data_IF_174724509304
#
_entry.id   IF_174724509304
#
_cell.length_a   1.000
_cell.length_b   1.000
_cell.length_c   1.000
_cell.angle_alpha   90.00
_cell.angle_beta   90.00
_cell.angle_gamma   90.00
#
_symmetry.space_group_name_H-M   'P 1'
#
loop_
_entity.id
_entity.type
_entity.pdbx_description
1 polymer ?
#
# COMPACT_ATOMS: atom_id res chain seq x y z
N UNK A 1 11.09 36.39 -6.80
CA UNK A 1 12.65 35.88 -5.88
C UNK A 1 12.91 34.43 -6.28
N UNK A 2 14.32 34.18 -6.70
CA UNK A 2 15.15 33.02 -7.09
C UNK A 2 15.25 32.27 -5.63
N UNK A 3 14.68 30.99 -5.51
CA UNK A 3 14.92 30.83 -4.11
C UNK A 3 16.36 29.85 -4.77
N UNK A 4 17.59 30.55 -3.59
CA UNK A 4 19.01 30.19 -3.30
C UNK A 4 18.54 29.02 -3.14
N UNK A 5 19.06 27.93 -3.56
CA UNK A 5 19.41 26.58 -3.55
C UNK A 5 20.50 26.42 -2.36
N UNK A 6 20.47 26.24 -1.09
CA UNK A 6 21.48 26.35 -0.16
C UNK A 6 22.39 25.38 -0.98
N UNK A 7 23.40 25.40 -0.80
CA UNK A 7 24.15 24.02 -1.52
C UNK A 7 24.17 22.89 -0.77
N UNK A 8 24.13 21.76 -1.70
CA UNK A 8 23.58 20.12 -0.77
C UNK A 8 24.96 20.32 0.38
N UNK A 9 24.07 20.01 1.65
CA UNK A 9 24.86 19.92 2.75
C UNK A 9 24.88 18.47 3.44
N UNK A 10 26.34 17.94 3.27
CA UNK A 10 26.36 16.61 3.65
C UNK A 10 27.71 16.57 4.34
N UNK A 11 28.22 15.45 4.91
CA UNK A 11 29.35 15.06 5.81
C UNK A 11 29.69 13.69 4.95
N UNK A 12 30.77 14.17 4.07
CA UNK A 12 31.47 12.94 3.63
C UNK A 12 32.43 11.37 4.56
N UNK A 13 32.37 11.81 5.53
CA UNK A 13 32.17 10.47 6.21
C UNK A 13 31.06 10.00 6.47
N UNK A 14 30.01 10.58 6.95
CA UNK A 14 28.21 10.28 6.76
C UNK A 14 28.78 9.19 5.54
N UNK A 15 27.89 9.95 4.31
CA UNK A 15 27.59 9.80 3.23
C UNK A 15 28.92 8.15 3.07
N UNK A 16 29.96 8.15 3.00
CA UNK A 16 30.38 7.08 2.97
C UNK A 16 29.87 5.56 3.77
N UNK A 17 29.86 6.01 5.04
CA UNK A 17 29.14 5.08 5.96
C UNK A 17 27.57 4.82 5.77
N UNK A 18 27.07 5.97 5.51
CA UNK A 18 25.51 5.01 4.72
C UNK A 18 25.50 4.27 2.96
N UNK A 19 26.73 4.90 2.41
CA UNK A 19 27.07 4.05 1.23
C UNK A 19 27.57 2.41 1.79
N UNK A 20 28.27 2.13 3.10
CA UNK A 20 28.17 1.24 3.30
C UNK A 20 26.84 0.43 3.97
N UNK A 21 26.26 0.99 4.84
CA UNK A 21 25.24 0.63 5.23
C UNK A 21 24.00 0.30 4.39
N UNK A 22 23.72 1.09 2.75
CA UNK A 22 22.99 0.65 1.87
C UNK A 22 23.56 -0.86 1.68
N UNK A 23 25.00 -1.09 1.18
CA UNK A 23 25.19 -2.79 0.43
C UNK A 23 24.94 -3.88 2.00
N UNK A 24 24.81 -3.25 3.14
CA UNK A 24 24.58 -3.85 4.27
C UNK A 24 23.41 -4.55 4.21
N UNK A 25 22.31 -3.51 4.24
CA UNK A 25 20.59 -4.05 4.08
C UNK A 25 20.45 -4.94 2.76
N UNK A 26 20.94 -4.23 1.42
CA UNK A 26 20.48 -5.58 0.42
C UNK A 26 21.23 -6.39 0.57
N UNK A 27 22.65 -6.63 0.59
CA UNK A 27 23.14 -7.94 0.82
C UNK A 27 23.09 -9.21 1.77
N UNK A 28 23.29 -8.39 3.00
CA UNK A 28 23.12 -9.86 4.10
C UNK A 28 21.61 -9.22 5.06
N UNK A 29 21.26 -7.78 4.99
CA UNK A 29 19.82 -7.67 5.13
C UNK A 29 18.81 -8.00 4.32
N UNK A 30 18.98 -8.62 2.92
CA UNK A 30 18.37 -9.50 2.02
C UNK A 30 16.81 -8.19 1.90
N UNK A 31 16.90 -6.92 2.06
CA UNK A 31 16.11 -6.03 2.00
C UNK A 31 15.47 -5.22 0.67
N UNK A 32 14.39 -5.31 0.19
CA UNK A 32 13.85 -4.74 -1.22
C UNK A 32 14.44 -2.94 -1.04
N UNK A 33 14.60 -2.51 -2.82
CA UNK A 33 15.83 -0.98 -2.51
C UNK A 33 14.31 0.08 -2.48
N UNK A 34 13.06 -0.76 -2.28
CA UNK A 34 11.87 0.24 -1.00
C UNK A 34 12.67 0.66 0.19
N UNK A 35 12.65 -0.34 1.19
CA UNK A 35 13.20 -0.65 2.68
C UNK A 35 14.51 -0.11 2.60
N UNK A 36 15.09 -0.10 1.68
CA UNK A 36 16.83 0.58 2.31
C UNK A 36 16.52 1.90 1.85
N UNK A 37 15.84 2.54 0.64
CA UNK A 37 16.01 3.72 0.99
C UNK A 37 14.60 4.35 1.50
N UNK A 38 14.00 3.51 2.10
CA UNK A 38 13.04 4.31 3.48
C UNK A 38 13.85 4.26 5.17
N UNK A 39 14.77 3.63 5.76
CA UNK A 39 15.45 3.52 6.03
C UNK A 39 16.60 4.86 5.86
N UNK A 40 17.20 4.79 4.53
CA UNK A 40 17.86 6.01 4.48
C UNK A 40 17.37 7.22 4.84
N UNK A 41 15.79 7.11 4.54
CA UNK A 41 15.79 8.77 4.34
C UNK A 41 15.25 8.66 6.18
N UNK A 42 14.97 7.88 6.69
CA UNK A 42 15.16 8.22 8.21
C UNK A 42 16.84 8.44 8.84
N UNK A 43 17.82 8.05 8.37
CA UNK A 43 18.98 8.33 8.95
C UNK A 43 19.46 9.66 8.53
N UNK A 44 18.39 10.25 6.77
CA UNK A 44 19.06 11.69 6.63
C UNK A 44 18.06 12.69 7.69
N UNK A 45 17.18 12.35 7.77
CA UNK A 45 16.10 13.17 9.32
C UNK A 45 16.92 13.44 10.11
N UNK A 46 18.18 12.23 10.51
CA UNK A 46 18.82 12.51 11.97
C UNK A 46 19.52 13.52 11.55
N UNK A 47 20.49 13.21 9.96
CA UNK A 47 21.75 14.08 9.58
C UNK A 47 21.03 15.54 9.46
N UNK A 48 19.87 16.22 9.06
CA UNK A 48 19.44 17.32 9.72
C UNK A 48 19.01 17.86 10.79
N UNK A 49 19.17 17.41 11.36
CA UNK A 49 18.67 17.72 12.84
C UNK A 49 20.11 17.32 13.45
N UNK A 50 21.01 16.88 13.29
CA UNK A 50 22.47 17.15 13.26
C UNK A 50 23.29 18.33 12.99
N UNK A 51 22.34 18.85 11.68
CA UNK A 51 23.27 19.60 11.14
C UNK A 51 24.92 19.33 10.42
N UNK A 52 24.26 17.71 9.86
CA UNK A 52 25.53 17.02 9.26
C UNK A 52 26.59 16.64 9.70
N UNK A 53 26.77 17.31 11.49
CA UNK A 53 27.55 16.44 12.06
C UNK A 53 27.61 15.07 12.01
N UNK A 54 29.12 14.61 12.66
CA UNK A 54 29.77 13.04 12.26
C UNK A 54 28.85 12.23 13.06
N UNK A 55 28.06 11.19 12.91
CA UNK A 55 27.64 10.19 13.55
C UNK A 55 28.13 9.84 14.75
N UNK A 56 29.41 9.91 14.53
CA UNK A 56 30.14 10.23 15.80
C UNK A 56 30.04 10.58 17.15
N UNK A 57 29.53 11.81 17.05
CA UNK A 57 29.23 12.49 17.90
C UNK A 57 27.66 11.96 18.98
N UNK A 58 27.33 10.95 17.90
CA UNK A 58 25.97 10.37 19.13
C UNK A 58 25.95 10.16 20.83
N UNK A 59 25.01 10.27 20.95
CA UNK A 59 24.63 9.99 22.69
C UNK A 59 23.18 10.03 23.44
N UNK A 60 23.58 9.88 24.49
CA UNK A 60 22.04 9.90 24.82
C UNK A 60 20.79 11.07 24.91
N UNK A 61 21.89 12.42 25.36
CA UNK A 61 21.86 13.60 25.03
C UNK A 61 20.81 14.12 23.86
N UNK A 62 22.08 13.78 22.72
CA UNK A 62 21.35 13.45 21.14
C UNK A 62 20.54 12.44 20.93
N UNK A 63 20.05 11.68 21.54
CA UNK A 63 18.77 10.67 21.55
C UNK A 63 17.63 11.37 21.92
N UNK A 64 17.85 12.15 23.38
CA UNK A 64 16.53 12.54 23.59
C UNK A 64 16.16 14.13 23.32
N UNK A 65 17.02 14.71 22.85
CA UNK A 65 16.87 15.98 21.51
C UNK A 65 16.30 15.43 20.81
N UNK A 66 16.85 14.57 19.46
CA UNK A 66 16.12 14.17 18.52
C UNK A 66 14.64 13.93 18.72
N UNK A 67 14.68 13.04 20.24
CA UNK A 67 13.05 12.46 19.86
C UNK A 67 11.91 14.01 20.16
N UNK A 68 12.61 14.90 21.55
CA UNK A 68 12.19 15.83 21.61
C UNK A 68 11.53 16.84 20.46
N UNK A 69 12.51 16.85 19.18
CA UNK A 69 12.68 17.39 18.00
C UNK A 69 11.95 16.97 17.13
N UNK A 70 11.24 15.36 17.08
CA UNK A 70 10.14 15.11 16.55
C UNK A 70 8.85 15.19 16.57
N UNK A 71 8.98 15.69 18.08
CA UNK A 71 7.32 15.51 18.96
C UNK A 71 7.15 16.88 18.24
N UNK A 72 8.18 18.13 18.69
CA UNK A 72 7.89 19.52 18.57
C UNK A 72 7.60 19.57 17.18
N UNK A 73 7.83 19.21 16.14
CA UNK A 73 8.10 18.92 14.69
C UNK A 73 6.28 18.65 14.60
N UNK A 74 5.76 17.97 15.39
CA UNK A 74 4.47 17.35 15.55
C UNK A 74 4.21 16.08 14.30
N UNK A 75 5.39 15.18 14.53
CA UNK A 75 5.46 13.54 13.68
C UNK A 75 4.69 13.33 14.33
N UNK A 76 4.00 12.28 13.23
CA UNK A 76 2.84 11.00 13.56
C UNK A 76 3.81 9.88 14.75
N UNK A 77 3.27 9.40 15.68
CA UNK A 77 3.70 8.60 16.66
C UNK A 77 4.04 7.25 15.44
N UNK A 78 3.55 7.01 14.93
CA UNK A 78 4.06 5.65 13.79
C UNK A 78 5.47 6.46 12.96
N UNK A 79 5.14 7.00 12.26
CA UNK A 79 6.40 8.09 11.81
C UNK A 79 7.59 7.82 12.86
N UNK A 80 7.45 8.40 14.39
CA UNK A 80 8.22 8.66 14.95
C UNK A 80 8.66 7.18 15.60
N UNK A 81 7.90 6.08 15.55
CA UNK A 81 8.46 4.66 15.41
C UNK A 81 8.98 3.89 14.74
N UNK A 82 9.05 4.41 13.60
CA UNK A 82 9.29 3.62 12.49
C UNK A 82 10.74 4.51 12.07
N UNK A 83 11.10 5.69 12.47
CA UNK A 83 12.26 6.85 12.05
C UNK A 83 13.09 5.91 13.42
N UNK A 84 12.77 5.90 14.84
CA UNK A 84 13.37 5.36 15.72
C UNK A 84 14.07 3.96 15.50
N UNK A 85 13.30 3.13 14.85
CA UNK A 85 13.43 2.00 15.09
C UNK A 85 14.92 1.56 13.49
N UNK A 86 14.28 2.63 12.63
CA UNK A 86 15.74 2.75 11.35
C UNK A 86 16.81 3.35 11.95
N UNK A 87 17.03 4.11 12.51
CA UNK A 87 18.08 4.70 13.06
C UNK A 87 18.62 4.16 14.15
N UNK A 88 17.97 3.20 15.15
CA UNK A 88 18.74 2.30 16.02
C UNK A 88 19.33 0.93 15.52
N UNK A 89 19.24 0.71 14.50
CA UNK A 89 19.32 -0.86 13.40
C UNK A 89 20.29 0.25 13.01
N UNK A 90 20.66 1.44 11.99
CA UNK A 90 21.86 1.98 11.57
C UNK A 90 23.13 2.07 12.80
N UNK A 91 22.89 2.82 14.11
CA UNK A 91 23.72 3.32 14.89
C UNK A 91 24.29 1.98 15.82
N UNK A 92 23.70 0.66 15.89
CA UNK A 92 23.78 -0.77 16.46
C UNK A 92 24.62 -1.53 15.43
N UNK A 93 24.53 -1.32 13.78
CA UNK A 93 25.36 -1.46 12.65
C UNK A 93 26.60 -0.74 12.56
N UNK A 94 26.71 0.69 13.46
CA UNK A 94 27.60 1.38 12.98
C UNK A 94 28.46 1.35 14.60
N UNK A 95 28.17 0.83 15.37
CA UNK A 95 29.09 0.86 16.53
C UNK A 95 30.21 -0.13 16.22
N UNK A 96 29.65 -1.31 15.39
CA UNK A 96 30.62 -2.33 15.30
C UNK A 96 31.64 -1.89 14.12
N UNK A 97 31.37 -0.92 12.86
CA UNK A 97 32.28 -0.54 12.08
C UNK A 97 34.11 -0.09 12.45
N UNK A 98 34.67 0.15 12.10
CA UNK A 98 36.15 0.53 12.52
C UNK A 98 35.69 2.01 12.19
N UNK A 99 36.46 2.42 13.11
CA UNK A 99 36.10 4.00 13.76
C UNK A 99 35.19 4.40 14.49
N UNK A 100 34.16 3.60 14.72
CA UNK A 100 32.81 3.87 15.68
C UNK A 100 32.81 3.10 16.76
N UNK A 101 33.72 2.02 16.95
CA UNK A 101 33.20 1.02 18.26
C UNK A 101 33.76 1.79 19.41
N UNK A 102 34.61 2.81 19.78
CA UNK A 102 35.37 3.49 20.37
C UNK A 102 34.26 5.03 20.45
N UNK A 103 33.62 5.09 20.26
CA UNK A 103 32.73 6.76 19.96
C UNK A 103 31.56 6.69 20.20
N UNK A 104 30.70 5.14 19.41
CA UNK A 104 29.39 4.95 19.89
C UNK A 104 29.52 3.70 20.99
N UNK A 105 28.37 4.51 22.13
CA UNK A 105 27.93 3.72 23.61
C UNK A 105 26.54 2.83 22.77
N UNK A 106 26.43 1.71 23.01
CA UNK A 106 25.58 0.76 22.58
C UNK A 106 24.52 1.56 23.80
N UNK A 107 24.69 1.53 25.11
CA UNK A 107 23.71 1.79 25.96
C UNK A 107 22.88 2.90 25.50
N UNK A 108 23.76 3.92 24.88
CA UNK A 108 23.27 5.35 24.45
C UNK A 108 22.37 4.94 23.13
N UNK A 109 22.11 4.01 22.41
CA UNK A 109 21.46 3.88 21.31
C UNK A 109 20.07 3.26 22.04
N UNK A 110 20.11 2.98 23.06
CA UNK A 110 18.98 2.29 23.95
C UNK A 110 17.85 3.60 24.81
N UNK A 111 18.83 5.10 24.81
CA UNK A 111 17.65 5.95 25.07
C UNK A 111 16.89 6.44 24.05
N UNK A 112 16.70 5.61 22.20
CA UNK A 112 16.04 6.16 21.41
C UNK A 112 14.99 5.19 21.55
N UNK A 113 13.63 5.83 22.36
CA UNK A 113 12.56 5.17 22.76
C UNK A 113 11.98 6.20 22.98
N UNK A 114 10.17 5.49 22.44
CA UNK A 114 8.99 6.15 23.03
C UNK A 114 8.76 5.34 24.37
N UNK A 115 7.57 5.54 24.91
CA UNK A 115 6.72 5.30 25.87
C UNK A 115 5.74 4.02 25.46
N UNK A 116 6.20 2.73 26.32
CA UNK A 116 5.27 1.54 25.77
C UNK A 116 3.47 2.02 25.45
N UNK A 117 3.17 3.09 25.87
CA UNK A 117 1.57 3.93 25.52
C UNK A 117 1.68 4.16 24.15
N UNK A 118 2.76 5.13 24.01
CA UNK A 118 3.17 5.58 22.91
C UNK A 118 3.43 4.61 21.56
N UNK A 119 3.80 3.72 21.97
CA UNK A 119 3.83 2.73 21.22
C UNK A 119 2.85 1.92 20.34
N UNK A 120 1.56 1.94 21.57
CA UNK A 120 0.69 1.13 21.99
C UNK A 120 -0.19 2.28 20.92
N UNK A 121 -0.44 3.08 21.14
CA UNK A 121 -1.30 4.52 20.94
C UNK A 121 -0.96 4.59 19.19
N UNK A 122 0.55 4.33 18.59
CA UNK A 122 0.99 4.79 17.13
C UNK A 122 0.63 2.94 16.49
N UNK A 123 0.51 2.07 16.93
CA UNK A 123 -0.27 0.79 16.58
C UNK A 123 -2.13 0.84 16.39
N UNK A 124 -2.43 2.12 17.46
CA UNK A 124 -4.26 2.11 17.69
C UNK A 124 -4.93 1.77 16.30
N UNK A 125 -5.91 1.49 16.22
CA UNK A 125 -6.46 1.67 14.73
C UNK A 125 -7.61 2.45 15.01
N UNK A 126 -8.27 3.33 14.20
CA UNK A 126 -8.98 4.41 14.06
C UNK A 126 -10.33 3.76 13.39
N UNK A 127 -11.17 4.16 13.86
CA UNK A 127 -12.76 3.92 13.30
C UNK A 127 -12.97 4.10 12.23
N UNK A 128 -12.74 3.46 11.15
CA UNK A 128 -12.89 3.19 9.85
C UNK A 128 -14.48 2.43 9.47
N UNK A 129 -15.39 3.49 8.69
CA UNK A 129 -16.28 3.61 8.09
C UNK A 129 -16.17 2.71 6.54
N UNK A 130 -16.82 1.16 6.48
CA UNK A 130 -16.59 0.04 5.31
C UNK A 130 -17.90 0.40 4.64
N UNK A 131 -17.95 0.15 3.15
CA UNK A 131 -19.50 0.36 2.74
C UNK A 131 -19.50 -1.22 2.91
N UNK A 132 -20.84 -1.02 2.51
CA UNK A 132 -21.40 -2.46 1.90
C UNK A 132 -21.66 -3.07 1.00
N UNK A 133 -21.37 -3.72 0.41
CA UNK A 133 -21.66 -4.43 -1.16
C UNK A 133 -22.53 -4.22 -1.93
N UNK A 134 -23.10 -3.40 -1.66
CA UNK A 134 -24.63 -2.87 -2.42
C UNK A 134 -24.28 -1.68 -2.53
N UNK A 135 -23.70 -0.60 -2.10
CA UNK A 135 -23.05 0.41 -2.59
C UNK A 135 -22.10 0.01 -3.23
N UNK A 136 -20.96 -0.61 -3.38
CA UNK A 136 -20.01 -0.40 -4.09
C UNK A 136 -20.66 -1.09 -5.21
N UNK A 137 -21.86 -2.19 -6.02
CA UNK A 137 -22.60 -2.37 -6.77
C UNK A 137 -22.87 -1.10 -7.09
N UNK A 138 -23.71 0.36 -6.30
CA UNK A 138 -24.50 1.01 -6.88
C UNK A 138 -23.37 2.44 -7.20
N UNK A 139 -21.79 2.12 -6.17
CA UNK A 139 -21.04 3.43 -7.10
C UNK A 139 -20.85 2.94 -8.41
N UNK A 140 -20.37 1.57 -8.69
CA UNK A 140 -20.08 1.15 -10.25
C UNK A 140 -20.94 1.37 -11.17
N UNK A 141 -22.14 1.05 -10.87
CA UNK A 141 -23.56 0.99 -11.83
C UNK A 141 -23.56 2.80 -12.38
N UNK A 142 -23.42 3.44 -11.77
CA UNK A 142 -23.07 4.70 -11.45
C UNK A 142 -22.22 5.38 -12.88
N UNK A 143 -20.76 4.27 -12.57
CA UNK A 143 -20.30 5.12 -12.84
C UNK A 143 -20.39 5.32 -14.92
N UNK A 144 -19.93 6.13 -15.62
CA UNK A 144 -19.88 6.60 -16.89
C UNK A 144 -18.96 5.56 -17.43
N UNK A 145 -19.39 5.37 -19.39
CA UNK A 145 -18.57 4.17 -19.73
C UNK A 145 -18.57 4.41 -21.38
N UNK A 146 -18.55 5.86 -21.71
CA UNK A 146 -18.99 6.13 -23.19
C UNK A 146 -17.59 5.97 -23.73
N UNK A 147 -16.59 6.86 -22.90
CA UNK A 147 -15.47 6.46 -23.34
C UNK A 147 -14.47 5.21 -23.07
N UNK A 148 -13.14 5.07 -23.82
CA UNK A 148 -12.67 4.39 -23.14
C UNK A 148 -11.68 4.44 -21.89
N UNK A 149 -11.76 5.76 -21.44
CA UNK A 149 -11.19 5.72 -20.58
C UNK A 149 -11.91 5.65 -19.15
N UNK A 150 -13.38 5.76 -19.37
CA UNK A 150 -14.69 5.36 -18.86
C UNK A 150 -14.99 4.13 -18.76
N UNK A 151 -14.75 3.44 -19.46
CA UNK A 151 -15.13 1.70 -19.73
C UNK A 151 -13.84 1.03 -18.78
N UNK A 152 -12.39 1.60 -19.43
CA UNK A 152 -10.95 1.35 -18.44
C UNK A 152 -11.62 1.56 -16.92
N UNK A 153 -11.94 3.03 -16.26
CA UNK A 153 -12.45 3.22 -15.02
C UNK A 153 -13.39 2.17 -14.46
N UNK A 154 -14.20 2.13 -15.58
CA UNK A 154 -15.26 1.25 -14.37
C UNK A 154 -14.88 -0.15 -14.13
N UNK A 155 -14.16 -0.67 -15.11
CA UNK A 155 -13.25 -2.03 -15.23
C UNK A 155 -12.11 -1.94 -14.10
N UNK A 156 -11.63 -0.94 -13.81
CA UNK A 156 -10.67 -0.87 -12.73
C UNK A 156 -11.18 -0.94 -11.29
N UNK A 157 -12.68 -0.43 -11.08
CA UNK A 157 -13.14 0.06 -9.68
C UNK A 157 -13.79 -1.49 -9.57
N UNK A 158 -14.83 -2.26 -10.83
CA UNK A 158 -15.12 -3.60 -10.82
C UNK A 158 -14.37 -4.88 -10.73
N UNK A 159 -13.03 -4.69 -11.22
CA UNK A 159 -12.37 -5.58 -10.46
C UNK A 159 -11.94 -5.62 -9.34
N UNK A 160 -11.88 -4.15 -8.57
CA UNK A 160 -11.15 -4.01 -7.85
C UNK A 160 -12.54 -4.23 -6.32
N UNK A 161 -13.63 -4.66 -6.68
CA UNK A 161 -14.43 -5.52 -6.12
C UNK A 161 -15.12 -6.83 -6.28
N UNK A 162 -14.64 -7.50 -7.41
CA UNK A 162 -14.47 -8.68 -7.52
C UNK A 162 -13.40 -9.44 -6.36
N UNK A 163 -12.16 -9.04 -6.95
CA UNK A 163 -10.94 -9.34 -6.33
C UNK A 163 -10.04 -9.18 -5.25
N UNK A 164 -10.56 -7.45 -4.61
CA UNK A 164 -10.08 -7.04 -3.84
C UNK A 164 -8.47 -7.29 -3.91
N UNK A 165 -7.66 -6.43 -4.92
CA UNK A 165 -6.33 -6.58 -5.28
C UNK A 165 -5.78 -5.74 -4.46
N UNK A 166 -4.50 -5.23 -4.56
CA UNK A 166 -3.61 -4.27 -3.90
C UNK A 166 -3.94 -3.22 -4.91
N UNK A 167 -3.32 -2.26 -4.63
CA UNK A 167 -3.31 -1.30 -5.64
C UNK A 167 -2.35 -0.97 -6.62
N UNK A 168 -1.30 -1.99 -6.30
CA UNK A 168 0.15 -1.89 -6.92
C UNK A 168 0.29 -2.69 -8.09
N UNK A 169 -1.01 -4.42 -7.80
CA UNK A 169 -1.35 -5.68 -8.02
C UNK A 169 -2.30 -5.06 -9.58
N UNK A 170 -3.60 -4.53 -9.26
CA UNK A 170 -4.58 -3.79 -10.01
C UNK A 170 -4.09 -3.05 -10.78
N UNK A 171 -2.36 -2.24 -10.73
CA UNK A 171 -1.74 -1.29 -11.59
C UNK A 171 -0.90 -1.99 -12.46
N UNK A 172 -0.54 -3.08 -12.25
CA UNK A 172 -0.02 -4.27 -12.85
C UNK A 172 -0.38 -5.30 -13.58
N UNK A 173 -1.49 -5.65 -13.09
CA UNK A 173 -2.46 -7.12 -13.73
C UNK A 173 -1.91 -6.67 -15.38
N UNK A 174 -2.06 -8.08 -15.75
CA UNK A 174 -2.15 -8.25 -17.24
C UNK A 174 -2.97 -9.35 -17.92
N UNK A 175 -3.17 -9.17 -19.17
CA UNK A 175 -4.43 -9.22 -19.63
C UNK A 175 -4.46 -11.68 -19.50
N UNK A 176 -3.14 -11.38 -19.40
CA UNK A 176 -2.91 -13.10 -19.02
C UNK A 176 -3.43 -13.62 -17.51
N UNK A 177 -3.21 -12.45 -16.89
CA UNK A 177 -3.45 -12.96 -15.26
C UNK A 177 -5.30 -13.00 -15.17
N UNK A 178 -5.72 -12.48 -15.89
CA UNK A 178 -7.18 -13.00 -16.11
C UNK A 178 -7.51 -13.92 -16.77
N UNK A 179 -7.64 -15.38 -15.58
CA UNK A 179 -8.06 -16.28 -16.17
C UNK A 179 -9.67 -16.85 -16.06
N UNK A 180 -10.14 -17.90 -16.96
CA UNK A 180 -11.81 -18.41 -16.75
C UNK A 180 -11.47 -20.13 -16.49
N UNK A 181 -11.55 -20.73 -15.48
CA UNK A 181 -11.40 -22.55 -15.74
C UNK A 181 -12.34 -22.59 -14.50
N UNK A 182 -13.24 -23.64 -15.00
CA UNK A 182 -14.46 -24.28 -14.76
C UNK A 182 -15.34 -23.34 -14.51
N UNK A 183 -15.38 -22.69 -15.17
CA UNK A 183 -16.75 -21.71 -15.26
C UNK A 183 -16.65 -20.29 -13.89
N UNK A 184 -15.62 -20.50 -13.39
CA UNK A 184 -14.84 -19.72 -12.14
C UNK A 184 -13.96 -18.57 -12.73
N UNK A 185 -14.00 -17.09 -12.71
CA UNK A 185 -12.89 -16.04 -13.41
C UNK A 185 -12.35 -15.46 -11.68
N UNK A 186 -10.80 -15.72 -12.14
CA UNK A 186 -10.04 -15.24 -11.01
C UNK A 186 -8.75 -14.65 -11.87
N UNK A 187 -8.34 -13.74 -11.05
CA UNK A 187 -6.87 -12.94 -11.57
C UNK A 187 -5.68 -13.59 -10.28
N UNK A 188 -5.23 -14.79 -11.74
CA UNK A 188 -3.99 -15.29 -11.19
C UNK A 188 -2.68 -14.53 -10.63
N UNK A 189 -2.22 -14.02 -9.42
CA UNK A 189 -1.29 -13.22 -8.81
C UNK A 189 0.24 -13.51 -8.79
N UNK A 190 0.89 -13.77 -9.88
CA UNK A 190 2.08 -14.38 -9.80
C UNK A 190 3.52 -12.80 -9.59
N UNK A 191 4.11 -13.20 -9.08
CA UNK A 191 5.03 -12.14 -8.79
C UNK A 191 6.13 -12.13 -10.02
N UNK A 192 5.75 -12.72 -11.03
CA UNK A 192 6.96 -13.08 -12.25
C UNK A 192 5.80 -12.68 -13.43
N UNK A 193 4.60 -12.38 -13.15
CA UNK A 193 3.85 -11.25 -14.43
C UNK A 193 3.67 -9.51 -14.09
N UNK A 194 3.30 -9.60 -12.61
CA UNK A 194 3.08 -8.39 -11.94
C UNK A 194 3.66 -7.98 -10.88
N UNK A 195 3.51 -6.89 -10.47
CA UNK A 195 3.96 -6.22 -9.24
C UNK A 195 3.22 -6.94 -7.68
N UNK A 196 3.60 -7.51 -6.70
CA UNK A 196 3.43 -8.16 -5.40
C UNK A 196 3.73 -7.86 -4.52
N UNK A 197 3.24 -7.78 -3.45
CA UNK A 197 3.84 -7.54 -2.53
C UNK A 197 4.62 -9.15 -1.61
N UNK A 198 5.49 -8.98 -0.95
CA UNK A 198 5.94 -10.70 -0.50
C UNK A 198 6.16 -11.33 -1.75
N UNK A 199 5.89 -11.05 -2.71
CA UNK A 199 6.24 -12.07 -4.47
C UNK A 199 5.14 -13.44 -3.68
N UNK A 200 4.22 -13.12 -3.39
CA UNK A 200 3.12 -14.43 -3.30
C UNK A 200 2.55 -14.70 -4.27
N UNK A 201 2.68 -16.14 -4.63
CA UNK A 201 1.35 -16.26 -5.72
C UNK A 201 -0.13 -16.44 -4.86
N UNK A 202 -1.25 -16.17 -5.72
CA UNK A 202 -2.41 -17.08 -5.23
C UNK A 202 -3.29 -16.76 -6.60
N UNK A 203 -4.29 -17.27 -6.06
CA UNK A 203 -5.78 -17.34 -6.95
C UNK A 203 -6.32 -15.84 -6.14
N UNK A 204 -6.62 -14.91 -6.83
CA UNK A 204 -7.62 -14.27 -6.40
C UNK A 204 -9.09 -14.22 -7.06
N UNK A 205 -9.94 -15.13 -6.82
CA UNK A 205 -10.86 -15.34 -7.14
C UNK A 205 -11.90 -14.59 -7.03
N UNK A 206 -12.81 -14.37 -7.91
CA UNK A 206 -14.05 -13.33 -7.99
C UNK A 206 -15.11 -13.38 -7.28
N UNK A 207 -15.41 -12.79 -6.52
CA UNK A 207 -16.30 -12.66 -5.68
C UNK A 207 -17.77 -12.79 -6.11
N UNK A 208 -18.77 -13.46 -5.64
CA UNK A 208 -19.77 -13.43 -6.19
C UNK A 208 -20.82 -11.92 -6.16
N UNK A 209 -20.78 -11.51 -6.94
CA UNK A 209 -21.31 -9.94 -6.96
C UNK A 209 -22.16 -10.31 -8.80
N UNK A 210 -23.11 -9.25 -8.75
CA UNK A 210 -23.74 -9.21 -10.06
C UNK A 210 -23.47 -9.18 -11.60
N UNK A 211 -23.78 -10.37 -12.64
CA UNK A 211 -23.38 -10.01 -13.62
C UNK A 211 -22.83 -8.60 -14.71
N UNK A 212 -23.63 -7.82 -14.16
CA UNK A 212 -23.37 -6.89 -14.57
C UNK A 212 -21.64 -5.71 -14.38
N UNK A 213 -21.49 -6.62 -13.40
CA UNK A 213 -20.29 -6.01 -12.36
C UNK A 213 -18.94 -6.87 -13.30
N UNK A 214 -18.94 -8.01 -13.29
CA UNK A 214 -18.18 -9.28 -13.71
C UNK A 214 -17.90 -8.42 -15.67
N UNK A 215 -19.12 -8.29 -16.10
CA UNK A 215 -19.23 -8.17 -17.68
C UNK A 215 -18.73 -6.80 -17.99
N UNK A 216 -18.20 -5.83 -16.94
CA UNK A 216 -17.43 -4.41 -17.23
C UNK A 216 -16.18 -4.76 -17.13
N UNK A 217 -15.36 -6.14 -16.69
CA UNK A 217 -14.05 -6.45 -16.64
C UNK A 217 -13.83 -7.29 -18.10
N UNK A 218 -14.86 -8.43 -18.28
CA UNK A 218 -14.87 -9.53 -19.18
C UNK A 218 -15.09 -8.29 -20.99
N UNK A 219 -15.58 -7.47 -20.94
CA UNK A 219 -16.05 -6.55 -21.99
C UNK A 219 -15.23 -5.94 -22.40
N UNK A 220 -14.06 -5.28 -20.95
CA UNK A 220 -13.05 -4.33 -21.50
C UNK A 220 -11.85 -5.31 -21.88
N UNK A 221 -11.86 -6.15 -21.22
CA UNK A 221 -10.57 -7.28 -21.57
C UNK A 221 -10.99 -7.37 -22.99
N UNK A 222 -11.74 -7.85 -23.66
CA UNK A 222 -12.00 -8.58 -25.12
C UNK A 222 -11.86 -6.95 -26.33
N UNK A 223 -12.67 -5.76 -25.57
CA UNK A 223 -12.08 -4.92 -26.18
C UNK A 223 -10.60 -4.73 -26.69
N UNK A 224 -10.36 -4.71 -25.58
CA UNK A 224 -8.38 -4.60 -26.01
C UNK A 224 -7.63 -5.63 -26.77
N UNK A 225 -8.66 -6.77 -26.72
CA UNK A 225 -8.01 -8.20 -27.41
C UNK A 225 -8.35 -7.56 -28.88
N UNK A 226 -9.63 -7.14 -29.09
CA UNK A 226 -10.05 -6.40 -30.25
C UNK A 226 -9.33 -5.32 -31.00
N UNK A 227 -8.33 -4.75 -30.06
CA UNK A 227 -7.11 -3.81 -30.62
C UNK A 227 -6.30 -4.19 -30.50
N UNK A 228 -5.91 -5.38 -30.37
CA UNK A 228 -4.37 -6.05 -30.93
C UNK A 228 -3.96 -6.32 -29.75
N UNK A 229 -4.70 -5.97 -28.26
CA UNK A 229 -3.59 -6.19 -27.01
C UNK A 229 -2.94 -7.65 -26.82
N UNK A 230 -1.94 -7.92 -26.57
CA UNK A 230 -1.70 -9.41 -26.24
C UNK A 230 -1.62 -10.04 -25.02
N UNK A 231 -1.30 -11.66 -24.43
CA UNK A 231 -1.18 -11.60 -22.97
C UNK A 231 -0.10 -11.11 -22.35
N UNK A 232 0.92 -10.41 -22.68
CA UNK A 232 1.70 -9.74 -21.94
C UNK A 232 1.33 -8.00 -21.95
N UNK A 233 0.27 -7.88 -22.55
CA UNK A 233 0.37 -6.29 -22.06
C UNK A 233 -0.70 -6.00 -21.12
N UNK A 234 -0.84 -4.64 -20.61
CA UNK A 234 -1.35 -4.68 -19.68
C UNK A 234 -3.49 -4.66 -19.51
N UNK A 235 -4.25 -5.12 -18.64
CA UNK A 235 -5.14 -5.03 -18.57
C UNK A 235 -5.60 -4.04 -18.46
N UNK A 236 -5.03 -2.90 -17.32
CA UNK A 236 -5.64 -1.68 -17.48
C UNK A 236 -4.52 -0.21 -17.95
N UNK A 237 -4.39 -0.67 -19.28
CA UNK A 237 -3.30 0.54 -19.94
C UNK A 237 -3.53 1.79 -19.67
N UNK A 238 -2.56 2.25 -19.80
CA UNK A 238 -2.22 4.16 -19.65
C UNK A 238 -3.43 4.97 -20.99
N UNK A 239 -4.28 5.34 -20.73
CA UNK A 239 -4.97 6.45 -21.60
C UNK A 239 -4.51 7.78 -21.75
N UNK A 240 -3.99 8.36 -22.46
CA UNK A 240 -3.09 9.17 -22.74
C UNK A 240 -4.40 10.60 -23.84
N UNK A 241 -5.07 12.14 -23.02
CA UNK A 241 -5.77 12.48 -23.97
C UNK A 241 -4.71 13.36 -24.66
N UNK A 242 -4.88 13.50 -25.88
CA UNK A 242 -4.45 14.54 -26.76
C UNK A 242 -5.44 15.37 -28.22
N UNK A 243 -4.81 16.74 -28.50
CA UNK A 243 -5.55 17.31 -29.18
C UNK A 243 -4.82 17.03 -30.66
N UNK A 244 -6.01 16.41 -31.51
CA UNK A 244 -5.62 16.40 -33.08
C UNK A 244 -5.24 17.36 -33.65
N UNK A 245 -4.60 17.51 -34.94
CA UNK A 245 -4.27 18.56 -36.04
C UNK A 245 -5.41 19.46 -36.14
N UNK A 246 -6.57 18.76 -36.11
CA UNK A 246 -8.17 19.69 -36.05
C UNK A 246 -8.48 20.30 -34.41
N UNK A 247 -7.61 19.89 -33.76
CA UNK A 247 -8.09 20.68 -32.52
C UNK A 247 -9.07 19.85 -31.51
N UNK A 248 -9.36 18.51 -32.23
CA UNK A 248 -10.28 17.80 -31.56
C UNK A 248 -9.88 16.82 -30.51
N UNK A 249 -10.66 16.71 -29.38
CA UNK A 249 -9.79 15.51 -28.23
C UNK A 249 -10.08 14.31 -28.63
N UNK A 250 -9.18 13.56 -29.12
CA UNK A 250 -8.65 11.85 -29.07
C UNK A 250 -8.16 11.63 -27.68
N UNK A 251 -8.69 10.01 -27.49
CA UNK A 251 -7.97 9.27 -26.40
C UNK A 251 -6.92 8.66 -27.20
N UNK A 252 -6.15 8.32 -26.50
CA UNK A 252 -4.75 7.16 -27.11
C UNK A 252 -4.68 5.87 -26.19
N UNK A 253 -4.78 5.02 -26.55
CA UNK A 253 -4.67 3.90 -25.79
C UNK A 253 -3.04 3.29 -25.52
N UNK A 254 -2.06 3.40 -24.59
CA UNK A 254 -0.77 2.78 -24.70
C UNK A 254 -0.56 1.57 -24.35
N UNK A 255 -0.23 0.82 -24.59
CA UNK A 255 0.38 -0.74 -23.90
C UNK A 255 1.53 -0.69 -22.74
N UNK A 256 1.12 0.60 -22.06
CA UNK A 256 1.81 1.09 -21.11
C UNK A 256 0.83 0.42 -19.54
N UNK A 257 1.78 0.16 -18.49
CA UNK A 257 1.21 -0.21 -17.28
C UNK A 257 0.77 1.32 -16.49
N UNK A 258 -0.13 1.91 -16.20
CA UNK A 258 0.18 2.76 -15.09
C UNK A 258 0.93 2.48 -14.16
N UNK A 259 1.91 3.76 -13.94
CA UNK A 259 2.97 3.48 -12.66
C UNK A 259 2.85 4.24 -11.54
N UNK A 260 1.55 5.49 -11.25
CA UNK A 260 1.44 5.75 -9.96
C UNK A 260 0.22 5.19 -9.27
N UNK A 261 0.09 5.18 -8.32
CA UNK A 261 -0.63 4.72 -7.33
C UNK A 261 -1.73 6.17 -6.82
N UNK A 262 -1.43 6.76 -6.89
CA UNK A 262 -1.96 8.29 -7.46
C UNK A 262 -3.43 8.14 -8.18
N UNK A 263 -2.61 7.67 -9.43
CA UNK A 263 -4.03 7.67 -11.36
C UNK A 263 -4.79 6.68 -10.29
N UNK A 264 -4.65 5.73 -9.91
CA UNK A 264 -6.10 4.63 -9.27
C UNK A 264 -6.45 5.15 -8.24
N UNK A 265 -6.39 5.97 -7.19
CA UNK A 265 -6.61 6.23 -6.22
C UNK A 265 -7.62 7.65 -6.79
N UNK A 266 -7.08 8.16 -7.69
CA UNK A 266 -8.05 9.27 -8.25
C UNK A 266 -9.24 8.81 -9.11
N UNK A 267 -8.99 7.76 -9.82
CA UNK A 267 -10.52 6.53 -10.63
C UNK A 267 -11.37 6.34 -9.69
N UNK A 268 -10.65 5.58 -8.46
CA UNK A 268 -11.88 5.78 -6.96
C UNK A 268 -12.07 7.24 -6.61
N UNK A 269 -11.81 7.80 -6.35
CA UNK A 269 -12.00 9.61 -5.95
C UNK A 269 -13.14 9.58 -7.07
N UNK A 270 -13.13 9.74 -7.79
CA UNK A 270 -14.15 10.46 -9.57
C UNK A 270 -15.23 9.05 -9.34
N UNK A 271 -15.09 8.11 -9.15
CA UNK A 271 -15.94 7.47 -9.02
C UNK A 271 -17.20 7.19 -7.91
N UNK A 272 -16.81 7.58 -6.79
CA UNK A 272 -17.21 7.81 -6.02
C UNK A 272 -18.17 8.86 -5.87
N UNK A 273 -17.30 10.09 -6.38
CA UNK A 273 -17.62 11.21 -6.62
C UNK A 273 -19.18 11.89 -7.35
N UNK A 274 -18.80 10.81 -8.55
CA UNK A 274 -19.61 10.53 -9.68
C UNK A 274 -21.08 10.27 -9.08
N UNK A 275 -20.84 9.14 -8.09
CA UNK A 275 -22.10 8.06 -7.47
C UNK A 275 -22.69 9.56 -6.37
N UNK A 276 -22.48 10.08 -5.94
CA UNK A 276 -22.60 10.89 -4.86
C UNK A 276 -22.18 10.62 -3.48
N UNK A 277 -21.24 9.44 -3.42
CA UNK A 277 -20.36 8.63 -1.69
C UNK A 277 -19.80 9.38 -1.94
N UNK A 278 -19.44 9.63 -0.27
CA UNK A 278 -17.93 9.85 0.17
C UNK A 278 -17.02 8.47 0.11
N UNK A 279 -15.70 9.75 -0.39
CA UNK A 279 -14.48 8.59 -0.79
C UNK A 279 -14.11 7.75 -0.24
N UNK A 280 -14.05 7.08 -0.27
CA UNK A 280 -12.75 5.79 0.68
C UNK A 280 -12.27 4.89 -0.51
N UNK A 281 -10.61 4.89 0.53
CA UNK A 281 -9.75 4.56 0.27
C UNK A 281 -10.05 2.80 -0.80
N UNK A 282 -9.22 2.32 -1.97
CA UNK A 282 -9.51 1.39 -2.76
C UNK A 282 -9.53 0.14 -1.64
N UNK A 283 -8.25 0.85 -0.43
CA UNK A 283 -7.76 -0.50 0.47
C UNK A 283 -9.54 -0.86 1.18
N UNK A 284 -10.13 -0.32 1.43
CA UNK A 284 -11.28 -0.63 1.95
C UNK A 284 -12.01 -1.59 1.68
N UNK A 285 -11.98 -2.08 0.54
CA UNK A 285 -12.89 -3.01 -0.30
C UNK A 285 -12.48 -4.42 0.28
N UNK A 286 -11.07 -4.79 0.61
CA UNK A 286 -10.39 -5.80 1.00
C UNK A 286 -10.87 -5.66 2.47
N UNK A 287 -11.02 -4.50 3.65
CA UNK A 287 -12.05 -4.74 5.02
C UNK A 287 -13.48 -5.18 4.56
N UNK A 288 -14.23 -4.56 3.42
CA UNK A 288 -15.51 -4.81 3.51
C UNK A 288 -15.87 -6.35 3.32
N UNK A 289 -14.77 -7.30 2.20
CA UNK A 289 -14.55 -8.59 2.38
C UNK A 289 -14.15 -9.28 3.68
N UNK A 290 -13.10 -8.87 3.79
CA UNK A 290 -12.82 -9.49 6.09
C UNK A 290 -13.83 -9.58 6.70
N UNK A 291 -14.07 -8.32 6.58
CA UNK A 291 -15.65 -8.34 7.48
C UNK A 291 -16.75 -9.12 7.40
N UNK A 292 -17.12 -8.98 6.10
CA UNK A 292 -18.12 -9.99 5.39
C UNK A 292 -18.14 -11.52 5.96
N UNK A 293 -16.71 -11.84 5.69
CA UNK A 293 -16.12 -13.22 6.00
C UNK A 293 -16.44 -13.86 7.18
N UNK A 294 -16.16 -12.67 8.05
CA UNK A 294 -15.82 -13.13 9.82
C UNK A 294 -17.50 -13.38 10.51
N UNK A 295 -18.61 -12.81 9.55
CA UNK A 295 -20.25 -13.23 9.90
C UNK A 295 -19.95 -14.96 9.01
N UNK A 296 -19.62 -15.47 8.20
CA UNK A 296 -19.67 -16.61 7.38
C UNK A 296 -19.11 -17.66 8.31
N UNK A 297 -18.53 -18.88 7.63
CA UNK A 297 -18.59 -20.20 8.00
C UNK A 297 -16.19 -19.98 8.21
N UNK A 298 -16.01 -20.44 8.93
CA UNK A 298 -14.57 -20.77 9.07
C UNK A 298 -14.14 -21.34 7.67
N UNK A 299 -14.73 -22.21 6.80
CA UNK A 299 -14.00 -22.60 5.54
C UNK A 299 -13.75 -21.02 4.36
N UNK A 300 -15.23 -20.18 5.03
CA UNK A 300 -15.38 -19.40 3.70
C UNK A 300 -14.35 -18.08 4.00
N UNK A 301 -14.33 -17.81 5.91
CA UNK A 301 -12.90 -16.84 6.30
C UNK A 301 -11.48 -17.33 5.54
N UNK A 302 -11.40 -18.67 5.82
CA UNK A 302 -10.04 -19.26 5.20
C UNK A 302 -9.54 -19.07 4.03
N UNK A 303 -10.66 -19.28 2.79
CA UNK A 303 -10.97 -18.81 1.06
C UNK A 303 -10.77 -17.34 1.49
N UNK A 304 -11.46 -16.81 1.98
CA UNK A 304 -10.82 -15.07 1.90
C UNK A 304 -9.16 -14.57 2.50
N UNK A 305 -9.20 -15.24 3.48
CA UNK A 305 -7.94 -15.55 4.14
C UNK A 305 -6.89 -15.43 2.59
N UNK A 306 -6.99 -16.74 1.69
CA UNK A 306 -6.25 -16.91 0.59
C UNK A 306 -5.91 -16.19 -0.14
N UNK A 307 -7.58 -15.78 -0.87
CA UNK A 307 -7.33 -14.71 -1.85
C UNK A 307 -7.15 -13.23 -1.47
N UNK A 308 -7.05 -13.29 -0.11
CA UNK A 308 -6.01 -11.60 0.01
C UNK A 308 -4.91 -11.85 0.27
N UNK A 309 -4.00 -12.98 0.19
CA UNK A 309 -2.90 -13.18 0.30
C UNK A 309 -2.42 -13.31 2.01
N UNK A 310 -3.30 -13.44 2.51
CA UNK A 310 -2.57 -13.09 4.06
C UNK A 310 -2.15 -14.21 5.10
N UNK A 311 -0.77 -14.49 5.19
CA UNK A 311 -0.01 -15.88 6.00
C UNK A 311 -1.08 -16.59 6.90
N UNK A 312 -1.64 -15.95 7.74
CA UNK A 312 -2.72 -16.20 8.84
C UNK A 312 -3.56 -15.62 8.54
N UNK A 313 -4.75 -16.38 9.91
CA UNK A 313 -5.99 -16.22 10.16
C UNK A 313 -5.93 -14.92 11.24
N UNK A 314 -4.69 -14.82 11.86
CA UNK A 314 -4.40 -13.68 12.67
C UNK A 314 -4.13 -12.04 11.93
N UNK A 315 -3.54 -12.45 10.78
CA UNK A 315 -3.66 -11.20 9.94
C UNK A 315 -4.81 -10.93 9.17
N UNK A 316 -5.54 -12.15 9.17
CA UNK A 316 -6.99 -11.22 8.74
C UNK A 316 -8.08 -10.59 9.82
N UNK A 317 -7.42 -11.33 11.08
CA UNK A 317 -8.76 -10.79 12.49
C UNK A 317 -8.27 -9.82 12.51
N UNK A 318 -6.74 -9.36 12.98
CA UNK A 318 -5.92 -8.33 13.86
C UNK A 318 -6.24 -7.37 12.60
N UNK A 319 -6.15 -7.42 11.24
CA UNK A 319 -6.24 -6.03 10.35
C UNK A 319 -7.85 -5.73 10.42
N UNK A 320 -8.66 -6.69 10.31
CA UNK A 320 -10.19 -6.39 9.99
C UNK A 320 -11.19 -6.70 10.76
N UNK A 321 -10.50 -7.33 12.14
CA UNK A 321 -11.89 -8.62 12.83
C UNK A 321 -12.12 -7.72 14.21
N UNK A 322 -11.58 -6.47 14.70
CA UNK A 322 -12.29 -5.76 15.41
C UNK A 322 -14.02 -5.41 15.35
N UNK A 323 -15.00 -6.35 15.78
CA UNK A 323 -16.16 -5.96 15.76
C UNK A 323 -16.68 -4.37 16.31
N UNK A 324 -17.13 -4.14 15.97
CA UNK A 324 -17.80 -2.42 16.57
C UNK A 324 -18.55 -3.31 17.85
N UNK A 325 -18.65 -2.34 18.80
CA UNK A 325 -19.41 -2.80 20.02
C UNK A 325 -20.74 -3.19 19.90
N UNK A 326 -21.53 -2.50 19.16
CA UNK A 326 -22.65 -2.69 18.80
C UNK A 326 -22.52 -4.59 17.89
N UNK A 327 -21.93 -5.00 16.88
CA UNK A 327 -22.11 -5.98 16.26
C UNK A 327 -21.59 -7.13 17.41
N UNK A 328 -20.83 -6.84 18.32
CA UNK A 328 -20.03 -7.71 19.38
C UNK A 328 -21.15 -7.82 20.15
N UNK A 329 -22.09 -6.80 20.75
CA UNK A 329 -23.36 -7.19 21.38
C UNK A 329 -24.28 -7.80 21.03
N UNK A 330 -24.39 -7.73 19.60
CA UNK A 330 -25.65 -8.43 18.87
C UNK A 330 -25.62 -9.84 19.02
N UNK A 331 -24.35 -10.19 18.26
CA UNK A 331 -23.59 -11.50 18.53
C UNK A 331 -23.66 -12.32 20.12
N UNK A 332 -22.94 -11.31 20.84
CA UNK A 332 -23.39 -12.32 22.33
C UNK A 332 -24.81 -12.61 22.55
N UNK A 333 -25.88 -11.29 22.60
CA UNK A 333 -26.97 -11.51 22.89
C UNK A 333 -28.26 -12.28 22.33
N UNK A 334 -27.41 -12.63 21.38
CA UNK A 334 -28.32 -13.82 20.25
C UNK A 334 -27.96 -15.19 20.38
N UNK A 335 -26.69 -15.49 21.05
CA UNK A 335 -26.65 -16.60 21.60
C UNK A 335 -27.47 -17.23 22.73
N UNK A 336 -29.15 -17.96 22.70
CA UNK A 336 -29.30 -18.60 23.46
C UNK A 336 -28.39 -19.87 23.90
N UNK A 337 -28.10 -20.13 25.23
CA UNK A 337 -27.41 -20.90 25.80
C UNK A 337 -28.34 -21.90 25.96
N UNK A 338 -29.00 -23.03 25.09
CA UNK A 338 -30.37 -23.56 26.24
C UNK A 338 -29.64 -25.15 26.93
#
# INVERSE_FOLDING_TARGET
MKKDKKPDQYNPVNERMKYKYRQHLRRIGQKDEKTVLAALKHIRDFEIFMDFTGFEKFNDHIADKYIQGMFNTHFSLSYITDNIRALKDFLNWLERQRGYRSKIDYNHIDYLNISRNQRSTAKAKEYQKAYKYEQIMQIIQKMPDKTDKEKRDKAVVSLQALCTLRISELRTVKMKNLVEEDGQYFIYVCPKSMSVKFAKTRYAVFIALTDDIIANVIQWRDYLRSMGFKDADPLFPKIDNHFTKTNLLEQKIRKEEIKSDTTIRDIFKSAFESAGFEYIKPHSFRKTLARYAETQSPAFLNAVRQNLGHSSIDTTLSSYGQLSVAEQRKIISGIKIS
#
